data_IF_364018011142
#
_entry.id   IF_364018011142
#
_cell.length_a   1.000
_cell.length_b   1.000
_cell.length_c   1.000
_cell.angle_alpha   90.00
_cell.angle_beta   90.00
_cell.angle_gamma   90.00
#
_symmetry.space_group_name_H-M   'P 1'
#
loop_
_entity.id
_entity.type
_entity.pdbx_description
1 polymer ?
#
# COMPACT_ATOMS: atom_id res chain seq x y z
N UNK A 1 10.12 38.62 7.91
CA UNK A 1 9.17 37.52 8.22
C UNK A 1 9.23 36.56 7.06
N UNK A 2 10.29 35.45 6.85
CA UNK A 2 10.32 34.93 6.31
C UNK A 2 8.88 34.06 6.29
N UNK A 3 8.03 33.55 5.92
CA UNK A 3 6.95 32.86 5.73
C UNK A 3 7.39 30.89 5.86
N UNK A 4 6.63 30.43 6.16
CA UNK A 4 7.08 29.01 6.45
C UNK A 4 7.41 28.48 4.98
N UNK A 5 8.62 27.65 5.42
CA UNK A 5 8.93 26.74 3.67
C UNK A 5 8.38 25.66 3.80
N UNK A 6 6.79 25.59 2.85
CA UNK A 6 5.95 24.90 2.25
C UNK A 6 6.62 23.85 1.29
N UNK A 7 7.77 24.84 0.79
CA UNK A 7 7.94 23.97 -0.55
C UNK A 7 8.64 22.50 -0.38
N UNK A 8 9.18 22.44 0.83
CA UNK A 8 10.60 21.08 0.90
C UNK A 8 9.56 19.90 1.51
N UNK A 9 8.61 20.20 1.92
CA UNK A 9 7.89 19.15 2.80
C UNK A 9 6.59 18.47 1.33
N UNK A 10 5.97 19.25 0.80
CA UNK A 10 5.64 18.69 -0.31
C UNK A 10 6.12 17.90 -1.49
N UNK A 11 7.30 18.46 -1.61
CA UNK A 11 8.14 17.42 -2.59
C UNK A 11 8.65 15.95 -1.95
N UNK A 12 9.08 15.75 -1.26
CA UNK A 12 9.02 14.65 -0.55
C UNK A 12 8.33 13.86 -0.09
N UNK A 13 7.89 14.38 0.69
CA UNK A 13 6.56 13.34 0.81
C UNK A 13 5.46 12.87 -0.85
N UNK A 14 5.30 13.69 -1.71
CA UNK A 14 4.86 13.18 -2.89
C UNK A 14 5.96 12.44 -4.19
N UNK A 15 6.94 12.54 -3.23
CA UNK A 15 8.27 11.70 -3.78
C UNK A 15 7.73 10.21 -3.63
N UNK A 16 8.20 10.27 -2.04
CA UNK A 16 7.56 8.84 -1.25
C UNK A 16 6.61 8.47 -1.86
N UNK A 17 5.01 9.05 -1.64
CA UNK A 17 3.97 8.44 -1.97
C UNK A 17 4.44 7.69 -3.20
N UNK A 18 4.27 8.55 -4.16
CA UNK A 18 4.61 7.90 -5.31
C UNK A 18 5.64 6.44 -5.41
N UNK A 19 6.83 6.33 -4.79
CA UNK A 19 7.24 5.16 -4.76
C UNK A 19 6.51 4.27 -3.60
N UNK A 20 5.88 4.65 -2.90
CA UNK A 20 4.67 3.16 -1.80
C UNK A 20 3.77 2.96 -3.15
N UNK A 21 3.31 3.61 -3.70
CA UNK A 21 2.37 3.25 -4.64
C UNK A 21 2.82 2.51 -5.62
N UNK A 22 3.89 2.81 -6.59
CA UNK A 22 4.31 1.95 -7.60
C UNK A 22 4.54 0.54 -6.67
N UNK A 23 5.06 0.64 -5.11
CA UNK A 23 5.52 -0.86 -5.09
C UNK A 23 4.68 -1.68 -3.87
N UNK A 24 3.14 -1.25 -4.18
CA UNK A 24 2.00 -1.97 -3.49
C UNK A 24 1.18 -2.71 -3.84
N UNK A 25 1.55 -2.95 -5.33
CA UNK A 25 0.75 -3.80 -6.11
C UNK A 25 1.92 -4.63 -6.06
N UNK A 26 2.70 -4.88 -6.04
CA UNK A 26 3.98 -5.87 -6.39
C UNK A 26 3.94 -6.55 -4.76
N UNK A 27 3.62 -5.76 -3.61
CA UNK A 27 3.66 -6.56 -1.95
C UNK A 27 2.18 -7.53 -1.99
N UNK A 28 1.06 -6.88 -2.77
CA UNK A 28 -0.41 -7.52 -2.70
C UNK A 28 -0.31 -8.60 -3.49
N UNK A 29 0.65 -8.71 -4.78
CA UNK A 29 0.95 -9.78 -5.36
C UNK A 29 1.40 -10.94 -4.42
N UNK A 30 2.75 -10.30 -4.03
CA UNK A 30 3.41 -11.62 -3.12
C UNK A 30 3.11 -12.34 -1.88
N UNK A 31 1.75 -11.35 -1.32
CA UNK A 31 0.88 -11.94 -0.05
C UNK A 31 0.14 -12.85 -0.73
N UNK A 32 -0.69 -12.87 -1.69
CA UNK A 32 -2.00 -13.41 -2.18
C UNK A 32 -0.77 -14.98 -2.90
N UNK A 33 0.35 -14.44 -3.61
CA UNK A 33 1.11 -16.32 -3.86
C UNK A 33 1.44 -17.13 -2.51
N UNK A 34 2.12 -16.50 -1.40
CA UNK A 34 1.80 -17.14 -0.24
C UNK A 34 0.93 -17.42 0.44
N UNK A 35 -0.05 -16.89 -0.12
CA UNK A 35 -1.99 -17.37 0.09
C UNK A 35 -2.12 -18.47 -0.50
N UNK A 36 -1.80 -18.62 -1.98
CA UNK A 36 -1.53 -19.95 -2.59
C UNK A 36 -1.05 -20.84 -1.86
N UNK A 37 0.58 -20.93 -2.17
CA UNK A 37 1.35 -21.64 -1.60
C UNK A 37 0.82 -22.57 -0.21
N UNK A 38 0.47 -21.57 1.01
CA UNK A 38 -0.02 -22.22 2.01
C UNK A 38 -1.78 -23.06 1.49
N UNK A 39 -2.63 -22.55 1.02
CA UNK A 39 -3.58 -23.80 0.33
C UNK A 39 -3.41 -24.66 -0.34
N UNK A 40 -2.37 -24.43 -0.95
CA UNK A 40 -1.96 -25.97 -1.49
C UNK A 40 -1.11 -27.03 -1.10
N UNK A 41 -0.45 -26.32 -0.03
CA UNK A 41 0.07 -27.49 1.55
C UNK A 41 -0.77 -28.32 1.99
N UNK A 42 -1.97 -27.60 1.90
CA UNK A 42 -3.39 -27.69 2.83
C UNK A 42 -3.89 -29.21 2.22
N UNK A 43 -4.25 -28.59 0.70
CA UNK A 43 -4.57 -29.60 -0.13
C UNK A 43 -4.23 -31.25 -0.19
N UNK A 44 -2.89 -30.97 -0.67
CA UNK A 44 -1.61 -31.62 -0.89
C UNK A 44 -1.14 -32.28 0.05
N UNK A 45 -0.74 -31.36 1.16
CA UNK A 45 0.24 -31.87 1.70
C UNK A 45 0.02 -32.72 3.38
N UNK A 46 -1.14 -32.20 4.55
CA UNK A 46 -1.71 -32.47 5.03
C UNK A 46 -3.55 -33.52 4.43
N UNK A 47 -3.04 -34.75 4.30
CA UNK A 47 -4.36 -35.64 3.62
C UNK A 47 -4.92 -35.88 5.36
N UNK A 48 -3.85 -36.43 5.50
CA UNK A 48 -4.85 -37.13 7.68
C UNK A 48 -5.36 -36.03 8.35
N UNK A 49 -6.32 -36.51 8.81
CA UNK A 49 -7.44 -35.57 9.59
C UNK A 49 -6.47 -34.79 10.68
N UNK A 50 -5.91 -35.81 11.78
CA UNK A 50 -4.87 -34.96 12.55
C UNK A 50 -3.87 -34.34 12.30
N UNK A 51 -3.67 -34.22 11.16
CA UNK A 51 -2.30 -33.12 10.72
C UNK A 51 -3.10 -31.76 10.45
N UNK A 52 -4.46 -31.93 9.37
CA UNK A 52 -5.12 -30.93 9.43
C UNK A 52 -6.09 -30.14 10.60
N UNK A 53 -6.51 -30.67 11.58
CA UNK A 53 -6.62 -29.99 12.93
C UNK A 53 -5.75 -29.07 13.50
N UNK A 54 -4.43 -29.56 13.46
CA UNK A 54 -3.22 -29.13 14.16
C UNK A 54 -2.78 -27.53 12.82
N UNK A 55 -2.84 -27.56 11.65
CA UNK A 55 -2.28 -26.89 10.95
C UNK A 55 -3.41 -26.02 10.55
N UNK A 56 -5.06 -26.22 10.35
CA UNK A 56 -5.95 -25.15 10.62
C UNK A 56 -5.82 -24.04 11.16
N UNK A 57 -5.82 -24.24 12.20
CA UNK A 57 -5.44 -22.49 13.47
C UNK A 57 -4.60 -21.94 12.37
N UNK A 58 -3.06 -22.28 12.02
CA UNK A 58 -2.21 -21.58 11.49
C UNK A 58 -2.77 -20.73 10.23
N UNK A 59 -3.26 -21.66 9.78
CA UNK A 59 -3.60 -21.11 8.30
C UNK A 59 -4.58 -20.08 8.39
N UNK A 60 -5.56 -20.17 9.36
CA UNK A 60 -6.50 -19.19 9.22
C UNK A 60 -5.85 -17.75 9.71
N UNK A 61 -4.96 -17.88 10.56
CA UNK A 61 -4.35 -17.10 11.00
C UNK A 61 -3.69 -15.91 10.22
N UNK A 62 -2.89 -16.86 8.91
CA UNK A 62 -2.33 -16.84 7.81
C UNK A 62 -3.04 -15.81 6.54
N UNK A 63 -4.50 -16.07 6.76
CA UNK A 63 -5.37 -16.01 5.55
C UNK A 63 -5.79 -14.91 5.92
N UNK A 64 -6.08 -14.71 7.83
CA UNK A 64 -6.72 -13.39 7.99
C UNK A 64 -5.67 -12.06 8.28
N UNK A 65 -4.58 -12.39 8.80
CA UNK A 65 -3.46 -11.24 8.49
C UNK A 65 -2.90 -10.29 7.52
N UNK A 66 -3.12 -11.51 6.38
CA UNK A 66 -2.78 -11.38 5.09
C UNK A 66 -3.83 -10.57 5.00
N UNK A 67 -5.15 -10.68 4.59
CA UNK A 67 -6.18 -10.02 4.38
C UNK A 67 -5.79 -8.53 4.87
N UNK A 68 -5.98 -8.61 6.24
CA UNK A 68 -5.57 -7.30 6.92
C UNK A 68 -4.63 -6.25 6.66
N UNK A 69 -3.84 -7.33 6.15
CA UNK A 69 -2.22 -6.59 5.18
C UNK A 69 -2.76 -5.94 4.24
N UNK A 70 -3.15 -6.87 3.15
CA UNK A 70 -3.76 -6.32 1.58
C UNK A 70 -4.88 -4.99 1.84
N UNK A 71 -5.52 -5.16 3.48
CA UNK A 71 -6.88 -4.14 3.10
C UNK A 71 -5.86 -3.00 3.44
N UNK A 72 -4.89 -3.12 4.77
CA UNK A 72 -4.51 -1.52 4.81
C UNK A 72 -3.70 -1.04 3.57
N UNK A 73 -2.53 -1.86 2.89
CA UNK A 73 -2.05 -1.43 1.87
C UNK A 73 -2.80 -0.78 1.07
N UNK A 74 -4.28 -1.44 0.88
CA UNK A 74 -4.93 -0.60 0.18
C UNK A 74 -5.52 0.95 0.27
N UNK A 75 -6.01 0.70 2.06
CA UNK A 75 -6.02 2.24 2.65
C UNK A 75 -5.03 3.41 2.68
N UNK A 76 -3.73 2.59 2.78
CA UNK A 76 -2.24 3.78 2.71
C UNK A 76 -2.57 4.02 0.85
N UNK A 77 -2.48 3.38 -0.08
CA UNK A 77 -2.69 3.69 -1.49
C UNK A 77 -3.40 4.63 -1.69
N UNK A 78 -4.27 4.84 -1.27
CA UNK A 78 -5.46 5.60 -1.41
C UNK A 78 -5.63 6.85 -0.85
N UNK A 79 -5.32 6.77 -0.19
CA UNK A 79 -4.77 7.95 0.71
C UNK A 79 -3.64 8.93 0.08
N UNK A 80 -2.63 8.33 -0.19
CA UNK A 80 -1.43 8.89 -0.78
C UNK A 80 -2.00 9.13 -2.43
N UNK A 81 -2.57 8.49 -2.89
CA UNK A 81 -3.22 9.26 -4.41
C UNK A 81 -3.86 10.64 -4.08
N UNK A 82 -4.81 10.46 -3.14
CA UNK A 82 -5.28 12.42 -2.82
C UNK A 82 -4.57 13.18 -1.91
N UNK A 83 -2.99 12.65 -1.77
CA UNK A 83 -2.25 12.96 -1.03
C UNK A 83 -1.53 13.73 -2.19
N UNK A 84 -1.02 13.24 -3.22
CA UNK A 84 -0.19 13.31 -4.43
C UNK A 84 -1.08 14.08 -5.45
N UNK A 85 -2.34 14.14 -5.69
CA UNK A 85 -3.73 14.27 -6.68
C UNK A 85 -3.71 16.30 -6.13
N UNK A 86 -3.40 16.33 -4.77
CA UNK A 86 -3.83 18.03 -3.72
C UNK A 86 -2.65 18.65 -4.04
N UNK A 87 -1.62 18.12 -3.67
CA UNK A 87 0.12 18.84 -4.37
C UNK A 87 0.34 19.19 -5.30
N UNK A 88 -0.37 18.54 -6.67
CA UNK A 88 -0.40 18.35 -8.37
C UNK A 88 -1.21 19.73 -8.23
N UNK A 89 -2.69 19.95 -7.55
CA UNK A 89 -3.17 20.90 -8.14
C UNK A 89 -2.47 22.51 -7.29
N UNK A 90 -1.92 22.17 -6.60
CA UNK A 90 -1.30 23.09 -5.25
C UNK A 90 0.09 23.81 -6.07
N UNK A 91 0.46 23.02 -6.81
CA UNK A 91 2.08 23.41 -7.55
C UNK A 91 0.95 23.97 -8.92
N UNK A 92 0.37 23.39 -9.81
CA UNK A 92 -0.06 24.07 -10.72
C UNK A 92 -1.06 25.51 -10.45
N UNK A 93 -1.63 25.64 -9.73
CA UNK A 93 -1.99 26.65 -9.15
C UNK A 93 -1.22 27.52 -8.30
N UNK A 94 0.18 27.45 -8.20
CA UNK A 94 0.68 28.51 -7.96
C UNK A 94 2.21 29.14 -9.08
N UNK A 95 1.94 27.79 -9.89
CA UNK A 95 2.93 28.36 -11.12
C UNK A 95 1.97 28.94 -12.50
N UNK A 96 0.22 28.68 -12.25
CA UNK A 96 0.19 29.75 -12.69
C UNK A 96 -0.07 31.45 -12.08
N UNK A 97 -0.42 31.55 -10.78
CA UNK A 97 -0.08 32.49 -10.18
C UNK A 97 1.45 33.31 -9.92
N UNK A 98 1.78 32.70 -10.39
CA UNK A 98 3.09 33.58 -10.64
C UNK A 98 3.54 33.75 -12.25
N UNK A 99 3.02 33.19 -13.34
CA UNK A 99 2.96 33.43 -14.96
C UNK A 99 2.02 34.21 -15.09
N UNK A 100 0.93 34.61 -13.97
CA UNK A 100 0.20 35.51 -14.62
C UNK A 100 0.55 37.09 -14.07
N UNK A 101 1.89 37.27 -13.30
CA UNK A 101 2.70 38.38 -13.01
C UNK A 101 3.95 38.65 -13.82
N UNK A 102 3.87 38.08 -14.41
CA UNK A 102 5.46 38.17 -15.64
C UNK A 102 4.78 39.68 -16.84
#
# INVERSE_FOLDING_TARGET
MAGPVYHIIGGEVGAKARQLLARHEHMIAQINDARGEVASLIEHGYTTPAAREKFSPFFTRFADGAAQTIDGLTGIAEYLKIVVDAFGELDANLGTAFDKKS
#
